data_IF_917031552410
#
_entry.id   IF_917031552410
#
_cell.length_a   1.000
_cell.length_b   1.000
_cell.length_c   1.000
_cell.angle_alpha   90.00
_cell.angle_beta   90.00
_cell.angle_gamma   90.00
#
_symmetry.space_group_name_H-M   'P 1'
#
loop_
_entity.id
_entity.type
_entity.pdbx_description
1 polymer ?
#
# COMPACT_ATOMS: atom_id res chain seq x y z
N UNK A 1 2.11 16.24 11.22
CA UNK A 1 1.84 17.35 10.40
C UNK A 1 1.14 16.63 8.96
N UNK A 2 0.28 17.28 8.39
CA UNK A 2 -0.47 17.48 7.32
C UNK A 2 0.61 17.12 6.33
N UNK A 3 0.75 16.22 5.63
CA UNK A 3 1.38 16.04 4.19
C UNK A 3 0.97 16.75 3.44
N UNK A 4 1.47 17.51 2.35
CA UNK A 4 0.86 18.02 1.10
C UNK A 4 1.85 18.04 -0.27
N UNK A 5 1.57 17.59 -1.34
CA UNK A 5 2.62 17.25 -2.36
C UNK A 5 2.71 18.53 -3.16
N UNK A 6 4.11 18.04 -3.59
CA UNK A 6 4.91 19.49 -4.10
C UNK A 6 4.73 19.37 -5.25
N UNK A 7 4.63 20.37 -6.09
CA UNK A 7 4.24 20.46 -7.51
C UNK A 7 6.04 19.69 -7.97
N UNK A 8 6.41 19.70 -7.73
CA UNK A 8 7.82 18.56 -8.18
C UNK A 8 7.42 17.62 -7.77
N UNK A 9 7.15 16.94 -6.74
CA UNK A 9 6.33 15.79 -6.11
C UNK A 9 5.45 14.85 -7.38
N UNK A 10 4.16 16.14 -7.87
CA UNK A 10 3.97 15.96 -9.13
C UNK A 10 4.37 15.12 -10.28
N UNK A 11 5.78 16.34 -10.38
CA UNK A 11 6.32 16.37 -12.18
C UNK A 11 7.09 14.84 -12.12
N UNK A 12 7.76 14.72 -10.73
CA UNK A 12 8.70 13.36 -11.06
C UNK A 12 7.69 12.14 -11.11
N UNK A 13 6.33 12.24 -10.27
CA UNK A 13 5.45 10.76 -10.60
C UNK A 13 5.19 11.04 -12.29
N UNK A 14 4.58 12.07 -12.73
CA UNK A 14 4.27 12.33 -14.06
C UNK A 14 5.41 11.23 -15.14
N UNK A 15 6.59 12.06 -14.85
CA UNK A 15 7.55 11.23 -15.47
C UNK A 15 8.17 9.76 -15.53
N UNK A 16 8.15 9.60 -14.26
CA UNK A 16 8.51 8.10 -13.95
C UNK A 16 7.57 7.09 -13.73
N UNK A 17 6.03 7.53 -13.32
CA UNK A 17 5.08 6.27 -13.07
C UNK A 17 5.67 5.98 -11.22
N UNK A 18 6.60 6.32 -10.83
CA UNK A 18 6.66 6.15 -9.36
C UNK A 18 7.25 6.78 -8.53
N UNK A 19 6.92 7.23 -7.17
CA UNK A 19 7.93 7.76 -6.28
C UNK A 19 7.85 7.34 -4.79
N UNK A 20 8.83 7.55 -4.24
CA UNK A 20 9.44 7.07 -3.04
C UNK A 20 9.14 8.14 -2.18
N UNK A 21 8.17 8.36 -0.84
CA UNK A 21 8.43 8.87 0.44
C UNK A 21 8.57 8.26 1.44
N UNK A 22 9.31 8.81 2.10
CA UNK A 22 10.38 8.03 3.76
C UNK A 22 9.61 8.32 4.60
N UNK A 23 9.11 9.09 5.19
CA UNK A 23 7.98 9.33 5.62
C UNK A 23 5.91 9.62 5.55
N UNK A 24 5.53 8.34 5.19
CA UNK A 24 4.69 8.52 4.43
C UNK A 24 3.46 8.36 5.78
N UNK A 25 4.46 7.40 6.15
CA UNK A 25 2.58 6.67 7.68
C UNK A 25 3.88 6.68 8.76
N UNK A 26 3.60 7.39 10.06
CA UNK A 26 4.69 7.12 11.27
C UNK A 26 4.64 5.44 11.50
N UNK A 27 6.29 4.88 11.51
CA UNK A 27 6.40 3.93 11.56
C UNK A 27 5.51 3.39 13.46
N UNK A 28 5.02 4.07 14.03
CA UNK A 28 4.31 3.45 15.23
C UNK A 28 2.78 2.36 14.61
N UNK A 29 2.40 3.64 13.67
CA UNK A 29 0.77 3.42 13.09
C UNK A 29 1.36 1.73 11.66
N UNK A 30 2.29 2.10 11.31
CA UNK A 30 3.15 0.61 10.50
C UNK A 30 3.18 -0.74 11.29
N UNK A 31 3.63 -0.51 12.57
CA UNK A 31 4.05 -1.94 13.34
C UNK A 31 2.76 -2.01 14.28
N UNK A 32 1.62 -0.97 14.31
CA UNK A 32 0.80 -1.58 14.92
C UNK A 32 -0.48 -2.37 14.14
N UNK A 33 -0.14 -1.53 13.01
CA UNK A 33 -0.67 -2.80 11.51
C UNK A 33 -0.67 -4.06 10.90
N UNK A 34 0.79 -4.15 10.90
CA UNK A 34 1.80 -5.24 10.48
C UNK A 34 1.38 -6.01 11.46
N UNK A 35 1.34 -5.80 12.95
CA UNK A 35 1.03 -6.90 14.00
C UNK A 35 -0.62 -6.99 13.72
N UNK A 36 -1.34 -6.46 13.70
CA UNK A 36 -2.87 -6.40 13.45
C UNK A 36 -2.78 -7.49 12.88
N UNK A 37 -2.57 -7.68 11.41
CA UNK A 37 -2.67 -8.10 10.18
C UNK A 37 -1.95 -9.60 10.61
N UNK A 38 -1.00 -9.62 11.13
CA UNK A 38 -0.12 -11.11 11.49
C UNK A 38 -0.95 -11.52 12.49
N UNK A 39 -1.47 -11.36 13.56
CA UNK A 39 -2.33 -11.91 14.49
C UNK A 39 -3.92 -12.28 13.74
N UNK A 40 -4.19 -11.51 13.02
CA UNK A 40 -5.33 -11.75 12.19
C UNK A 40 -5.46 -13.12 11.04
N UNK A 41 -4.26 -13.02 10.08
CA UNK A 41 -3.95 -14.37 9.68
C UNK A 41 -3.30 -15.35 10.45
N UNK A 42 -2.81 -15.32 11.27
CA UNK A 42 -2.20 -16.75 12.19
C UNK A 42 -3.61 -16.95 13.06
N UNK A 43 -5.09 -16.46 13.15
CA UNK A 43 -6.07 -16.98 13.45
C UNK A 43 -6.79 -17.42 12.84
N UNK A 44 -6.77 -17.55 11.34
CA UNK A 44 -7.32 -18.06 10.54
C UNK A 44 -6.68 -19.04 9.47
N UNK A 45 -5.61 -19.01 9.37
CA UNK A 45 -4.61 -19.88 8.94
C UNK A 45 -3.24 -20.35 10.06
N UNK A 46 -3.06 -21.74 9.64
CA UNK A 46 -1.45 -22.32 10.39
C UNK A 46 -0.20 -21.90 9.72
N UNK A 47 -0.73 -21.25 7.98
CA UNK A 47 0.32 -21.32 6.77
C UNK A 47 -0.23 -19.70 6.67
N UNK A 48 0.88 -18.40 7.59
CA UNK A 48 0.32 -17.66 6.79
C UNK A 48 1.55 -16.59 5.37
N UNK A 49 1.62 -18.17 4.68
CA UNK A 49 2.47 -18.01 3.29
C UNK A 49 1.18 -18.18 2.43
N UNK A 50 0.36 -18.83 2.45
CA UNK A 50 -0.80 -19.46 2.18
C UNK A 50 -1.23 -17.57 1.56
N UNK A 51 -1.63 -17.38 0.03
CA UNK A 51 -1.94 -16.53 -0.79
C UNK A 51 -3.53 -16.00 -0.38
N UNK A 52 -4.38 -16.97 -0.23
CA UNK A 52 -6.09 -16.51 -0.08
C UNK A 52 -5.96 -15.66 1.55
N UNK A 53 -4.77 -15.86 2.38
CA UNK A 53 -5.66 -15.36 3.67
C UNK A 53 -4.64 -14.09 4.03
N UNK A 54 -3.93 -13.71 2.59
CA UNK A 54 -2.92 -12.36 2.62
C UNK A 54 -3.84 -11.56 1.55
N UNK A 55 -4.15 -11.85 0.66
CA UNK A 55 -5.89 -10.96 -0.11
C UNK A 55 -6.77 -9.90 0.08
N UNK A 56 -6.94 -9.09 0.04
CA UNK A 56 -8.42 -8.27 0.11
C UNK A 56 -8.91 -8.18 1.99
N UNK A 57 -7.13 -7.93 2.78
CA UNK A 57 -7.46 -8.51 4.37
C UNK A 57 -8.14 -6.78 4.78
N UNK A 58 -8.25 -5.95 4.04
CA UNK A 58 -9.12 -4.46 4.57
C UNK A 58 -10.73 -5.12 4.39
N UNK A 59 -11.28 -6.17 3.90
CA UNK A 59 -12.69 -6.92 4.37
C UNK A 59 -12.54 -7.74 5.26
N UNK A 60 -11.75 -7.82 6.11
CA UNK A 60 -11.76 -8.58 7.71
C UNK A 60 -11.24 -7.71 8.42
N UNK A 61 -10.41 -6.71 8.16
CA UNK A 61 -9.49 -5.82 9.31
C UNK A 61 -9.66 -4.29 9.04
N UNK A 62 -10.65 -4.00 9.82
CA UNK A 62 -11.38 -2.15 8.85
C UNK A 62 -9.89 -1.43 9.23
N UNK A 63 -8.70 -1.61 10.35
CA UNK A 63 -7.55 -0.65 10.76
C UNK A 63 -7.17 -0.54 9.39
N UNK A 64 -6.83 -1.34 8.62
CA UNK A 64 -6.27 -0.93 6.48
C UNK A 64 -7.55 0.09 6.18
N UNK A 65 -8.31 0.19 6.07
CA UNK A 65 -9.31 1.66 5.64
C UNK A 65 -8.72 2.49 6.81
N UNK A 66 -8.96 2.46 8.34
CA UNK A 66 -8.70 3.28 8.60
C UNK A 66 -7.69 4.21 8.59
N UNK A 67 -6.41 2.98 8.44
CA UNK A 67 -4.86 3.92 8.05
C UNK A 67 -5.32 4.91 7.09
N UNK A 68 -5.89 4.19 5.36
CA UNK A 68 -5.70 4.42 4.51
C UNK A 68 -6.30 6.29 4.38
N UNK A 69 -7.96 6.32 5.29
CA UNK A 69 -8.44 7.23 5.42
C UNK A 69 -7.75 8.27 6.28
N UNK A 70 -7.42 8.05 7.42
CA UNK A 70 -6.77 8.91 8.44
C UNK A 70 -5.24 9.66 7.60
N UNK A 71 -4.69 8.78 7.21
CA UNK A 71 -3.25 9.56 6.25
C UNK A 71 -3.64 9.62 4.87
N UNK A 72 -4.68 10.18 4.65
CA UNK A 72 -5.65 10.50 3.06
C UNK A 72 -4.67 9.77 2.03
N UNK A 73 -4.28 8.25 1.86
CA UNK A 73 -3.40 7.59 0.94
C UNK A 73 -4.43 7.67 -0.35
N UNK A 74 -5.52 7.60 -0.13
CA UNK A 74 -6.55 7.69 -1.53
C UNK A 74 -6.27 9.05 -2.17
N UNK A 75 -6.61 10.15 -1.36
CA UNK A 75 -6.55 11.84 -1.98
C UNK A 75 -5.28 12.08 -2.44
N UNK A 76 -3.88 11.21 -1.96
CA UNK A 76 -2.97 11.46 -1.99
C UNK A 76 -2.58 10.42 -3.82
N UNK A 77 -3.11 9.35 -3.68
CA UNK A 77 -3.11 8.46 -5.15
C UNK A 77 -3.89 9.32 -6.33
N UNK A 78 -4.84 10.15 -5.67
CA UNK A 78 -5.88 10.64 -6.71
C UNK A 78 -5.67 11.65 -7.22
N UNK A 79 -4.39 12.42 -6.94
CA UNK A 79 -3.54 13.51 -6.85
C UNK A 79 -2.49 13.51 -7.87
N UNK A 80 -2.15 12.28 -7.27
CA UNK A 80 -0.25 12.04 -8.27
C UNK A 80 -0.98 11.26 -9.67
N UNK A 81 -2.48 10.83 -10.07
CA UNK A 81 -2.51 10.38 -11.65
C UNK A 81 -3.60 11.16 -11.92
N UNK A 82 -4.13 12.49 -11.09
CA UNK A 82 -4.99 13.45 -11.91
C UNK A 82 -6.47 13.02 -12.10
N UNK A 83 -6.88 11.51 -11.14
CA UNK A 83 -8.16 11.70 -10.79
C UNK A 83 -8.87 12.65 -9.85
N UNK A 84 -10.33 12.98 -9.87
CA UNK A 84 -11.17 13.71 -8.81
C UNK A 84 -11.40 12.57 -7.87
N UNK A 85 -11.28 11.24 -7.83
CA UNK A 85 -11.27 10.68 -6.49
C UNK A 85 -10.98 8.91 -6.68
N UNK A 86 -10.12 8.42 -6.18
CA UNK A 86 -9.72 6.84 -5.40
C UNK A 86 -10.26 6.32 -5.14
N UNK A 87 -10.42 5.08 -4.77
CA UNK A 87 -10.71 4.38 -3.56
C UNK A 87 -10.05 3.04 -3.67
N UNK A 88 -9.79 2.42 -2.52
CA UNK A 88 -9.11 1.27 -1.84
C UNK A 88 -10.08 0.37 -2.45
N UNK A 89 -9.89 -0.22 -3.98
CA UNK A 89 -10.30 -1.54 -4.04
C UNK A 89 -9.51 -2.98 -3.60
N UNK A 90 -8.44 -3.31 -3.24
CA UNK A 90 -7.32 -4.39 -2.99
C UNK A 90 -6.32 -4.39 -1.95
N UNK A 91 -6.22 -4.93 -1.17
CA UNK A 91 -4.70 -4.95 -0.92
C UNK A 91 -4.31 -6.45 -0.62
N UNK A 92 -2.37 -6.44 -0.25
CA UNK A 92 -2.36 -7.76 -0.77
C UNK A 92 -0.96 -7.24 0.45
N UNK A 93 -1.06 -8.74 1.37
CA UNK A 93 0.30 -8.46 2.56
C UNK A 93 1.53 -9.40 1.45
N UNK A 94 2.24 -8.48 1.93
CA UNK A 94 3.85 -8.52 0.66
C UNK A 94 4.66 -9.50 1.37
N UNK A 95 5.11 -10.31 1.44
CA UNK A 95 7.11 -10.97 2.04
C UNK A 95 8.32 -11.14 1.38
N UNK A 96 9.05 -11.13 1.18
CA UNK A 96 10.57 -10.83 0.61
C UNK A 96 9.63 -12.41 -0.20
N UNK A 97 10.63 -12.18 -1.49
CA UNK A 97 10.29 -13.06 -2.64
C UNK A 97 9.21 -12.93 -3.33
N UNK A 98 8.45 -12.58 -2.84
CA UNK A 98 7.04 -12.47 -3.72
C UNK A 98 6.88 -11.47 -4.77
N UNK A 99 6.27 -11.91 -5.80
CA UNK A 99 6.62 -11.02 -7.17
C UNK A 99 4.96 -10.14 -6.98
N UNK A 100 5.10 -8.67 -7.31
CA UNK A 100 4.12 -8.02 -7.20
C UNK A 100 3.74 -7.73 -8.75
N UNK A 101 2.50 -8.76 -8.96
CA UNK A 101 1.66 -8.55 -10.63
C UNK A 101 1.39 -7.16 -11.22
N UNK A 102 1.46 -7.15 -12.23
CA UNK A 102 1.01 -6.17 -12.88
C UNK A 102 -0.48 -5.94 -12.33
N UNK A 103 -1.43 -4.66 -12.59
CA UNK A 103 -2.28 -4.46 -12.85
C UNK A 103 -2.70 -3.45 -13.27
N UNK A 104 -3.55 -3.24 -13.27
CA UNK A 104 -4.62 -2.16 -14.62
C UNK A 104 -4.93 -0.94 -13.70
N UNK A 105 -5.35 -1.03 -12.39
CA UNK A 105 -5.98 -0.20 -11.48
C UNK A 105 -5.09 1.15 -11.85
N UNK A 106 -5.99 2.13 -11.66
CA UNK A 106 -5.60 3.72 -11.82
C UNK A 106 -3.91 4.35 -10.64
N UNK A 107 -3.46 3.45 -9.79
CA UNK A 107 -2.62 3.80 -8.96
C UNK A 107 -2.48 2.65 -7.80
N UNK A 108 -1.57 2.40 -7.26
CA UNK A 108 -0.86 1.44 -6.20
C UNK A 108 0.22 1.69 -5.53
N UNK A 109 -0.03 1.64 -4.11
CA UNK A 109 0.66 1.86 -2.99
C UNK A 109 1.04 0.83 -2.30
N UNK A 110 2.88 0.62 -2.33
CA UNK A 110 3.78 -0.04 -1.82
C UNK A 110 4.06 0.44 -0.29
N UNK A 111 3.73 -0.17 1.10
CA UNK A 111 3.51 0.62 2.47
C UNK A 111 4.70 -0.33 3.12
N UNK A 112 5.84 -0.01 3.73
CA UNK A 112 6.56 -0.59 4.22
C UNK A 112 5.90 -0.92 5.88
N UNK A 113 5.49 -1.99 6.30
CA UNK A 113 5.01 -2.22 7.72
C UNK A 113 5.78 -2.82 8.93
N UNK A 114 6.83 -3.19 8.18
CA UNK A 114 8.18 -3.59 9.62
C UNK A 114 9.61 -3.29 9.12
N UNK A 115 10.95 -3.53 9.95
CA UNK A 115 11.47 -2.87 9.62
C UNK A 115 12.38 -1.66 9.69
N UNK A 116 13.40 -1.21 9.02
CA UNK A 116 14.23 0.22 9.36
C UNK A 116 13.04 1.08 8.17
N UNK A 117 12.49 0.88 7.15
CA UNK A 117 11.81 1.49 6.11
C UNK A 117 10.85 1.26 6.75
N UNK A 118 10.33 1.04 7.74
CA UNK A 118 8.82 0.68 8.26
C UNK A 118 8.16 1.99 8.62
N UNK A 119 6.94 2.49 7.56
CA UNK A 119 6.58 4.12 7.05
C UNK A 119 7.13 4.33 5.54
N UNK A 120 7.72 3.97 4.91
CA UNK A 120 8.13 4.43 3.89
C UNK A 120 6.76 3.82 2.85
N UNK A 121 7.00 4.41 1.70
CA UNK A 121 5.75 4.21 0.63
C UNK A 121 6.08 4.22 -0.62
N UNK A 122 5.73 3.40 -2.09
CA UNK A 122 6.15 3.87 -2.95
C UNK A 122 4.84 3.68 -3.30
N UNK A 123 4.79 4.75 -4.45
CA UNK A 123 3.47 5.26 -5.43
C UNK A 123 4.00 4.59 -6.51
N UNK A 124 2.92 3.77 -7.33
CA UNK A 124 3.32 3.49 -8.76
C UNK A 124 1.87 3.64 -9.35
N UNK A 125 2.36 3.13 -10.97
CA UNK A 125 1.16 3.02 -11.92
C UNK A 125 2.16 2.18 -13.11
N UNK A 126 1.42 1.02 -13.54
CA UNK A 126 1.98 -0.16 -14.37
C UNK A 126 2.87 -1.12 -13.46
N UNK A 127 3.77 -1.65 -13.82
CA UNK A 127 5.31 -2.66 -13.30
C UNK A 127 5.50 -1.71 -12.32
N UNK A 128 6.16 -2.93 -10.53
CA UNK A 128 6.20 -2.41 -9.49
C UNK A 128 7.99 -2.25 -9.79
N UNK A 129 8.17 -1.01 -9.26
CA UNK A 129 9.91 -0.31 -9.43
C UNK A 129 10.79 -0.92 -8.31
N UNK A 130 11.46 -1.85 -8.90
CA UNK A 130 11.83 -2.86 -7.78
C UNK A 130 13.45 -2.49 -7.17
N UNK A 131 13.72 -1.24 -7.81
CA UNK A 131 14.63 -0.74 -7.46
C UNK A 131 14.62 0.36 -5.98
N UNK A 132 13.76 0.79 -6.06
CA UNK A 132 12.90 1.86 -4.84
C UNK A 132 12.88 1.10 -3.73
N UNK A 133 12.40 0.42 -3.40
CA UNK A 133 12.04 -0.30 -1.86
C UNK A 133 11.01 -1.80 -2.79
N UNK A 134 11.70 -3.01 -1.33
CA UNK A 134 11.08 -4.15 -1.87
C UNK A 134 11.17 -4.78 0.09
N UNK A 135 10.43 -5.51 0.42
CA UNK A 135 10.60 -5.97 1.98
C UNK A 135 12.02 -7.00 1.67
N UNK A 136 12.93 -6.74 2.74
CA UNK A 136 13.76 -7.48 3.28
C UNK A 136 13.78 -9.02 4.24
N UNK A 137 14.71 -9.85 3.88
CA UNK A 137 14.37 -11.28 5.13
C UNK A 137 13.82 -10.12 6.74
N UNK A 138 13.01 -11.06 6.69
CA UNK A 138 12.02 -10.46 7.80
C UNK A 138 11.17 -9.59 8.22
N UNK A 139 10.82 -8.54 7.14
CA UNK A 139 10.64 -7.50 6.90
C UNK A 139 9.20 -7.66 6.53
N UNK A 140 8.12 -7.03 6.03
CA UNK A 140 6.71 -7.29 5.52
C UNK A 140 5.89 -5.69 5.34
N UNK A 141 5.54 -5.58 3.86
CA UNK A 141 4.82 -4.67 3.10
C UNK A 141 3.17 -4.94 3.39
N UNK A 142 2.75 -3.67 3.05
CA UNK A 142 1.08 -3.91 2.26
C UNK A 142 0.92 -2.85 0.80
N UNK A 143 0.61 -3.79 0.24
CA UNK A 143 0.16 -3.31 -1.61
C UNK A 143 -1.30 -2.90 -1.06
N UNK A 144 -1.55 -1.68 -1.36
CA UNK A 144 -2.52 -0.52 -1.61
C UNK A 144 -3.22 -0.60 -3.32
N UNK A 145 -4.32 -1.13 -3.66
CA UNK A 145 -4.74 -0.69 -4.44
C UNK A 145 -5.74 -0.36 -5.07
N UNK A 146 -5.59 1.19 -5.83
CA UNK A 146 -6.32 2.15 -5.66
C UNK A 146 -7.31 2.44 -6.81
N UNK A 147 -8.69 2.40 -7.37
CA UNK A 147 -9.56 2.52 -8.53
C UNK A 147 -10.42 3.43 -8.51
N UNK A 148 -10.78 4.59 -9.37
CA UNK A 148 -11.42 5.57 -9.82
C UNK A 148 -12.85 5.11 -10.15
N UNK A 149 -12.89 3.52 -10.23
CA UNK A 149 -14.24 2.69 -10.66
C UNK A 149 -15.02 2.56 -9.64
N UNK A 150 -13.87 2.59 -8.41
CA UNK A 150 -14.75 1.85 -6.95
C UNK A 150 -14.79 -0.27 -7.14
N UNK A 151 -15.07 -0.43 -6.44
CA UNK A 151 -15.51 -2.06 -6.01
C UNK A 151 -17.02 -2.14 -6.67
N UNK A 152 -17.06 -3.07 -7.75
CA UNK A 152 -18.39 -3.40 -8.42
C UNK A 152 -18.84 -4.02 -7.65
N UNK A 153 -20.00 -3.17 -7.36
CA UNK A 153 -20.97 -3.75 -6.18
C UNK A 153 -21.54 -5.44 -7.53
N UNK A 154 -21.38 -5.84 -6.61
CA UNK A 154 -21.82 -7.48 -7.00
C UNK A 154 -22.79 -7.85 -6.54
#
# INVERSE_FOLDING_TARGET
MRHVLHLEHLRYFQNQGSILFEDLVSTSDCFFLGKKIRNFVTSVSKNTLDVRWRENIFRSLPEVLTLVKKRRLDAFAADLVHRPKLSLVGDFWVFPGDTIADREEDCQLLLALSGERAGQGVFFVGPYPTDLYFPQVQETALLLVFSSVGIPIS
#
